data_IF_885750221542
#
_entry.id   IF_885750221542
#
_cell.length_a   1.000
_cell.length_b   1.000
_cell.length_c   1.000
_cell.angle_alpha   90.00
_cell.angle_beta   90.00
_cell.angle_gamma   90.00
#
_symmetry.space_group_name_H-M   'P 1'
#
loop_
_entity.id
_entity.type
_entity.pdbx_description
1 polymer ?
#
# COMPACT_ATOMS: atom_id res chain seq x y z
N UNK A 1 10.64 4.57 -0.66
CA UNK A 1 9.09 5.05 -0.72
C UNK A 1 8.84 6.28 -0.59
N UNK A 2 8.81 7.20 0.53
CA UNK A 2 8.44 8.55 0.71
C UNK A 2 8.92 9.08 -0.97
N UNK A 3 10.54 8.78 -1.58
CA UNK A 3 10.92 9.45 -3.00
C UNK A 3 10.40 8.75 -4.14
N UNK A 4 10.68 7.24 -4.21
CA UNK A 4 9.81 6.49 -5.44
C UNK A 4 8.28 6.41 -5.52
N UNK A 5 7.43 6.37 -4.43
CA UNK A 5 6.10 6.16 -4.40
C UNK A 5 5.73 7.46 -4.09
N UNK A 6 5.48 8.09 -2.96
CA UNK A 6 4.78 9.49 -2.59
C UNK A 6 4.34 10.43 -3.53
N UNK A 7 5.81 10.72 -3.95
CA UNK A 7 5.32 12.13 -4.79
C UNK A 7 5.04 11.14 -6.16
N UNK A 8 4.95 9.94 -6.66
CA UNK A 8 4.49 9.82 -8.12
C UNK A 8 3.29 9.12 -7.69
N UNK A 9 2.64 9.09 -7.00
CA UNK A 9 1.59 8.45 -6.01
C UNK A 9 0.17 9.49 -7.19
N UNK A 10 -0.50 8.77 -7.92
CA UNK A 10 -1.96 9.28 -8.71
C UNK A 10 -3.14 10.24 -7.71
N UNK A 11 -3.24 9.11 -6.53
CA UNK A 11 -4.07 10.11 -5.75
C UNK A 11 -3.27 11.12 -4.79
N UNK A 12 -2.20 11.16 -4.71
CA UNK A 12 -1.47 12.28 -4.10
C UNK A 12 -1.01 13.31 -4.78
N UNK A 13 -0.60 13.37 -6.35
CA UNK A 13 -0.55 14.08 -6.89
C UNK A 13 -1.74 14.87 -7.34
N UNK A 14 -3.29 13.98 -8.12
CA UNK A 14 -4.10 14.85 -8.19
C UNK A 14 -4.92 15.52 -7.11
N UNK A 15 -4.66 15.57 -5.80
CA UNK A 15 -5.67 16.15 -4.97
C UNK A 15 -4.35 17.53 -4.19
N UNK A 16 -3.27 17.69 -4.99
CA UNK A 16 -2.40 19.42 -5.04
C UNK A 16 -1.29 18.50 -4.12
N UNK A 17 -0.85 17.17 -3.39
CA UNK A 17 0.13 17.33 -2.77
C UNK A 17 1.84 16.96 -3.82
N UNK A 18 1.07 16.95 -5.10
CA UNK A 18 2.13 16.99 -6.12
C UNK A 18 3.53 17.85 -5.57
N UNK A 19 4.87 16.74 -5.57
CA UNK A 19 5.83 17.57 -4.97
C UNK A 19 6.59 17.30 -3.34
N UNK A 20 5.48 17.71 -2.80
CA UNK A 20 5.02 17.85 -0.71
C UNK A 20 5.82 16.73 -0.63
N UNK A 21 6.51 17.00 0.83
CA UNK A 21 7.01 15.87 1.01
C UNK A 21 5.86 15.12 1.92
N UNK A 22 5.83 13.61 2.01
CA UNK A 22 5.30 12.98 2.92
C UNK A 22 4.70 13.06 3.99
N UNK A 23 3.46 13.48 4.52
CA UNK A 23 3.06 14.20 6.13
C UNK A 23 3.33 13.22 7.22
N UNK A 24 3.70 13.30 8.51
CA UNK A 24 3.82 12.42 9.35
C UNK A 24 2.32 11.09 9.55
N UNK A 25 1.82 11.43 8.99
CA UNK A 25 0.54 10.93 9.43
C UNK A 25 0.54 9.02 8.32
N UNK A 26 1.26 9.91 7.13
CA UNK A 26 1.27 8.91 5.87
C UNK A 26 2.73 7.98 6.21
N UNK A 27 3.93 8.58 6.86
CA UNK A 27 4.86 7.84 6.83
C UNK A 27 4.98 7.00 8.18
N UNK A 28 3.95 7.26 8.99
CA UNK A 28 3.39 6.10 10.18
C UNK A 28 2.81 4.97 9.17
N UNK A 29 1.75 5.19 8.53
CA UNK A 29 1.36 4.13 7.80
C UNK A 29 2.06 3.35 7.29
N UNK A 30 3.16 4.17 6.34
CA UNK A 30 4.14 3.08 5.57
C UNK A 30 5.13 2.24 6.68
N UNK A 31 4.89 3.03 7.85
CA UNK A 31 6.14 2.22 8.66
C UNK A 31 5.32 1.24 9.33
N UNK A 32 3.95 1.22 9.73
CA UNK A 32 3.20 0.36 9.78
C UNK A 32 3.20 -1.07 9.00
N UNK A 33 3.03 -1.05 7.73
CA UNK A 33 3.39 -1.78 6.60
C UNK A 33 4.85 -2.79 6.57
N UNK A 34 5.71 -1.86 6.69
CA UNK A 34 7.11 -1.93 6.99
C UNK A 34 7.34 -3.23 8.56
N UNK A 35 6.55 -2.83 9.56
CA UNK A 35 6.83 -3.16 10.99
C UNK A 35 6.00 -4.36 10.55
N UNK A 36 4.93 -4.88 10.48
CA UNK A 36 4.53 -5.85 10.19
C UNK A 36 4.81 -7.48 9.76
N UNK A 37 6.34 -7.12 8.99
CA UNK A 37 7.08 -7.90 8.75
C UNK A 37 6.93 -8.87 7.38
N UNK A 38 5.83 -8.20 6.71
CA UNK A 38 5.25 -8.79 5.51
C UNK A 38 6.15 -8.24 3.81
N UNK A 39 6.73 -6.80 4.30
CA UNK A 39 7.27 -6.24 3.06
C UNK A 39 8.14 -6.99 2.40
N UNK A 40 8.65 -6.61 0.96
CA UNK A 40 9.41 -7.11 0.10
C UNK A 40 10.66 -6.12 0.01
N UNK A 41 11.69 -6.21 -0.21
CA UNK A 41 12.23 -5.51 -1.37
C UNK A 41 13.56 -5.79 -1.82
N UNK A 42 13.44 -5.16 -3.08
CA UNK A 42 14.29 -5.72 -3.97
C UNK A 42 15.78 -4.69 -3.67
N UNK A 43 16.84 -5.53 -3.87
CA UNK A 43 18.49 -4.85 -3.44
C UNK A 43 18.86 -5.38 -4.96
N UNK A 44 20.06 -4.18 -5.14
CA UNK A 44 20.90 -4.39 -6.24
C UNK A 44 22.25 -5.39 -5.69
N UNK A 45 23.17 -4.92 -6.80
CA UNK A 45 24.45 -5.89 -6.24
C UNK A 45 25.33 -4.66 -5.23
N UNK A 46 24.76 -3.99 -5.20
CA UNK A 46 25.68 -3.25 -3.96
C UNK A 46 24.97 -2.96 -3.04
N UNK A 47 23.77 -3.84 -2.73
CA UNK A 47 23.21 -3.77 -1.19
C UNK A 47 22.15 -2.51 -1.31
N UNK A 48 22.00 -1.98 -2.35
CA UNK A 48 21.05 -0.40 -2.42
C UNK A 48 19.80 -1.01 -2.76
N UNK A 49 18.36 -0.41 -1.97
CA UNK A 49 17.17 -0.67 -2.42
C UNK A 49 16.43 -0.22 -3.52
N UNK A 50 16.02 -1.19 -4.33
CA UNK A 50 15.87 -0.49 -6.01
C UNK A 50 14.44 -0.81 -6.39
N UNK A 51 13.32 -1.48 -5.04
CA UNK A 51 12.07 -1.53 -5.21
C UNK A 51 11.46 -2.07 -3.73
N UNK A 52 10.32 -2.00 -3.90
CA UNK A 52 9.79 -2.35 -2.59
C UNK A 52 8.18 -2.55 -2.94
N UNK A 53 7.78 -3.54 -2.45
CA UNK A 53 6.32 -3.76 -1.96
C UNK A 53 6.39 -3.98 -0.61
N UNK A 54 5.24 -2.79 -0.51
CA UNK A 54 4.71 -3.06 1.25
C UNK A 54 3.74 -3.97 0.96
N UNK A 55 3.44 -4.86 2.15
CA UNK A 55 2.57 -5.70 2.30
C UNK A 55 1.76 -5.54 3.70
N UNK A 56 0.43 -5.73 4.07
CA UNK A 56 0.07 -5.55 5.61
C UNK A 56 -1.41 -6.69 5.22
N UNK A 57 -1.81 -7.05 6.70
CA UNK A 57 -3.05 -8.28 6.39
C UNK A 57 -4.00 -6.77 6.92
N UNK A 58 -4.87 -6.90 6.06
CA UNK A 58 -6.43 -6.08 5.87
C UNK A 58 -7.47 -7.21 6.84
N UNK A 59 -9.03 -6.47 7.86
CA UNK A 59 -9.49 -7.39 8.00
C UNK A 59 -11.38 -6.63 7.54
N UNK A 60 -12.18 -6.94 8.59
CA UNK A 60 -13.57 -6.67 7.76
C UNK A 60 -13.66 -5.22 8.20
N UNK A 61 -12.87 -4.84 9.35
CA UNK A 61 -13.10 -2.97 10.10
C UNK A 61 -11.51 -2.62 9.47
N UNK A 62 -11.01 -2.22 8.45
CA UNK A 62 -10.01 -1.76 8.19
C UNK A 62 -10.57 -0.18 7.64
N UNK A 63 -11.76 -0.34 6.96
CA UNK A 63 -12.61 1.11 6.29
C UNK A 63 -13.27 2.02 7.62
N UNK A 64 -13.38 1.46 8.51
CA UNK A 64 -13.52 1.70 10.05
C UNK A 64 -12.13 2.53 10.29
N UNK A 65 -11.08 1.71 10.41
CA UNK A 65 -9.82 2.40 10.98
C UNK A 65 -9.41 3.24 10.46
N UNK A 66 -9.61 3.33 8.76
CA UNK A 66 -9.37 4.46 8.44
C UNK A 66 -9.94 5.69 8.54
N UNK A 67 -11.49 5.72 8.31
CA UNK A 67 -12.23 6.72 8.55
C UNK A 67 -12.24 6.90 10.37
N UNK A 68 -11.94 6.13 11.16
CA UNK A 68 -11.48 6.95 12.34
C UNK A 68 -10.21 7.67 12.57
N UNK A 69 -8.96 7.23 11.62
CA UNK A 69 -7.84 7.42 11.40
C UNK A 69 -7.72 9.08 10.37
N UNK A 70 -8.81 9.07 9.76
CA UNK A 70 -9.23 10.41 8.65
C UNK A 70 -9.95 11.62 10.00
N UNK A 71 -10.55 11.36 10.78
CA UNK A 71 -11.01 12.25 11.79
C UNK A 71 -9.39 12.84 13.31
N UNK A 72 -8.39 12.01 13.03
CA UNK A 72 -7.55 12.29 13.84
C UNK A 72 -6.38 13.15 12.54
N UNK A 73 -6.71 13.53 11.37
CA UNK A 73 -5.84 14.65 10.91
C UNK A 73 -6.73 15.76 10.49
N UNK A 74 -5.51 16.52 10.79
CA UNK A 74 -6.51 18.60 10.49
C UNK A 74 -6.80 18.51 8.92
N UNK A 75 -7.96 18.97 8.97
CA UNK A 75 -8.59 19.99 7.51
C UNK A 75 -7.43 19.67 6.10
N UNK A 76 -7.32 18.75 5.47
CA UNK A 76 -6.89 19.51 4.70
C UNK A 76 -7.38 17.87 3.54
N UNK A 77 -5.98 17.95 2.06
CA UNK A 77 -6.30 17.06 1.02
C UNK A 77 -5.66 15.42 1.84
N UNK A 78 -5.04 15.05 2.70
CA UNK A 78 -4.13 13.68 3.55
C UNK A 78 -5.30 13.37 4.12
N UNK A 79 -6.10 14.19 4.45
CA UNK A 79 -7.28 13.25 5.63
C UNK A 79 -8.42 12.71 4.17
N UNK A 80 -9.12 13.80 3.08
CA UNK A 80 -9.35 13.08 1.74
C UNK A 80 -8.93 12.34 1.26
N UNK A 81 -7.63 11.78 1.29
CA UNK A 81 -7.13 10.60 0.48
C UNK A 81 -7.29 9.52 1.41
N UNK A 82 -7.49 9.42 2.90
CA UNK A 82 -7.45 8.47 4.08
C UNK A 82 -8.67 8.10 3.81
N UNK A 83 -9.83 9.03 3.72
CA UNK A 83 -11.45 8.85 3.44
C UNK A 83 -11.62 7.85 2.00
N UNK A 84 -10.75 8.44 0.85
CA UNK A 84 -11.28 7.80 -0.08
C UNK A 84 -10.41 6.65 -0.21
N UNK A 85 -9.27 5.81 0.31
CA UNK A 85 -8.59 4.68 0.27
C UNK A 85 -9.54 3.58 1.14
N UNK A 86 -10.32 4.34 2.76
CA UNK A 86 -11.59 3.76 3.32
C UNK A 86 -12.80 3.50 2.60
N UNK A 87 -13.27 4.31 1.48
CA UNK A 87 -13.86 4.00 0.32
C UNK A 87 -13.71 2.76 -0.48
N UNK A 88 -12.32 2.94 -1.06
CA UNK A 88 -11.95 1.93 -2.00
C UNK A 88 -11.76 -0.17 -1.02
N UNK A 89 -11.84 0.18 -0.22
CA UNK A 89 -11.53 -0.80 0.63
C UNK A 89 -12.88 -1.87 1.13
N UNK A 90 -13.98 -0.96 1.51
CA UNK A 90 -14.89 -0.92 1.50
C UNK A 90 -16.39 -1.64 0.14
N UNK A 91 -15.96 -0.53 -0.79
CA UNK A 91 -16.86 -0.67 -2.18
C UNK A 91 -16.63 -2.34 -2.72
N UNK A 92 -15.63 -2.59 -2.83
CA UNK A 92 -15.87 -4.14 -3.45
C UNK A 92 -16.44 -5.57 -2.49
N UNK A 93 -16.71 -5.22 -1.07
CA UNK A 93 -17.87 -5.88 -0.54
C UNK A 93 -17.13 -7.04 -0.30
N UNK A 94 -15.34 -6.90 -0.26
CA UNK A 94 -14.81 -8.43 -0.46
C UNK A 94 -15.54 -9.64 0.30
N UNK A 95 -15.81 -9.32 2.22
CA UNK A 95 -16.26 -10.04 3.12
C UNK A 95 -17.46 -10.40 3.10
N UNK A 96 -17.87 -9.54 2.23
CA UNK A 96 -19.70 -10.16 2.03
C UNK A 96 -19.67 -11.36 0.66
N UNK A 97 -18.42 -11.09 -0.25
CA UNK A 97 -18.52 -12.07 -1.24
C UNK A 97 -17.49 -13.45 -0.78
N UNK A 98 -16.90 -13.71 0.14
CA UNK A 98 -15.91 -14.45 1.18
C UNK A 98 -15.82 -14.16 2.21
N UNK A 99 -17.66 -14.41 3.02
CA UNK A 99 -17.54 -14.45 4.41
C UNK A 99 -17.05 -15.73 5.15
N UNK A 100 -16.23 -16.45 5.09
CA UNK A 100 -15.14 -17.24 5.21
C UNK A 100 -14.29 -16.85 6.05
N UNK A 101 -13.75 -16.05 4.82
CA UNK A 101 -12.13 -14.91 5.10
C UNK A 101 -12.63 -13.72 5.99
N UNK A 102 -11.94 -13.75 7.00
CA UNK A 102 -11.67 -13.02 8.06
C UNK A 102 -11.22 -11.05 7.41
N UNK A 103 -9.89 -11.86 6.79
CA UNK A 103 -8.97 -11.29 6.64
C UNK A 103 -8.11 -10.99 5.43
N UNK A 104 -7.67 -10.24 4.60
CA UNK A 104 -6.40 -10.72 3.36
C UNK A 104 -5.49 -10.19 3.26
N UNK A 105 -4.47 -10.95 2.84
CA UNK A 105 -3.38 -9.86 2.21
C UNK A 105 -3.45 -8.86 1.28
N UNK A 106 -3.21 -7.64 1.86
CA UNK A 106 -3.29 -6.37 0.81
C UNK A 106 -1.57 -5.85 0.39
N UNK A 107 -1.36 -6.07 -0.89
CA UNK A 107 0.06 -5.37 -1.39
C UNK A 107 -0.03 -3.85 -1.85
N UNK A 108 -0.06 -2.79 -0.51
CA UNK A 108 -0.83 -1.90 -0.32
C UNK A 108 -0.01 -0.64 -1.27
N UNK A 109 1.44 -0.48 -1.41
CA UNK A 109 2.20 0.05 -2.17
C UNK A 109 2.92 -0.92 -3.07
N UNK A 110 3.94 -0.52 -4.32
CA UNK A 110 4.69 -0.92 -4.83
C UNK A 110 5.67 0.28 -5.65
N UNK A 111 6.59 -0.03 -4.96
CA UNK A 111 7.69 1.29 -5.85
C UNK A 111 8.98 0.88 -6.93
N UNK A 112 9.18 0.98 -7.70
CA UNK A 112 10.72 1.07 -8.17
C UNK A 112 11.38 2.12 -8.49
N UNK A 113 12.50 2.33 -7.96
CA UNK A 113 13.71 3.26 -8.51
C UNK A 113 13.42 3.48 -9.87
N UNK A 114 14.04 4.58 -10.64
CA UNK A 114 13.58 4.81 -12.20
C UNK A 114 13.99 4.32 -12.80
N UNK A 115 15.43 4.15 -12.16
CA UNK A 115 17.01 3.66 -13.09
C UNK A 115 17.00 2.00 -13.10
N UNK A 116 15.60 1.91 -12.95
CA UNK A 116 15.37 0.21 -12.26
C UNK A 116 14.68 -0.33 -13.13
N UNK A 117 13.66 0.46 -13.94
CA UNK A 117 12.35 0.60 -14.75
C UNK A 117 12.69 -0.68 -15.73
N UNK A 118 12.02 -1.14 -15.96
CA UNK A 118 11.90 -2.26 -16.96
C UNK A 118 12.26 -3.53 -17.18
N UNK A 119 13.19 -3.38 -15.78
CA UNK A 119 13.38 -4.80 -15.62
C UNK A 119 13.42 -6.19 -15.19
N UNK A 120 11.78 -5.76 -14.98
CA UNK A 120 10.84 -6.45 -14.04
C UNK A 120 11.19 -6.54 -12.78
N UNK A 121 11.46 -5.82 -12.17
CA UNK A 121 11.56 -5.72 -10.60
C UNK A 121 10.18 -5.33 -9.84
N UNK A 122 9.28 -4.84 -10.71
CA UNK A 122 8.20 -4.82 -10.05
C UNK A 122 7.09 -5.81 -9.93
N UNK A 123 7.09 -6.63 -11.03
CA UNK A 123 6.74 -8.16 -11.17
C UNK A 123 7.09 -8.96 -10.45
N UNK A 124 8.57 -9.11 -10.32
CA UNK A 124 9.08 -9.92 -9.04
C UNK A 124 8.34 -9.67 -8.13
N UNK A 125 8.36 -8.07 -7.46
CA UNK A 125 8.14 -8.45 -6.10
C UNK A 125 6.58 -8.54 -5.82
N UNK A 126 5.96 -8.22 -6.76
CA UNK A 126 4.64 -8.48 -7.10
C UNK A 126 4.48 -10.12 -6.70
N UNK A 127 4.80 -10.87 -7.23
CA UNK A 127 5.24 -12.41 -7.63
C UNK A 127 5.40 -13.20 -6.20
N UNK A 128 6.46 -12.20 -5.21
CA UNK A 128 7.22 -13.12 -4.25
C UNK A 128 6.01 -12.28 -3.30
N UNK A 129 5.22 -11.32 -3.31
CA UNK A 129 3.97 -10.81 -1.97
C UNK A 129 3.08 -11.88 -2.49
N UNK A 130 2.93 -12.43 -3.47
CA UNK A 130 1.92 -13.02 -3.69
C UNK A 130 2.48 -15.11 -2.98
N UNK A 131 3.54 -15.37 -3.30
CA UNK A 131 3.92 -16.57 -2.41
C UNK A 131 4.21 -16.38 -1.00
N UNK A 132 4.41 -15.27 -0.51
CA UNK A 132 4.49 -14.88 0.67
C UNK A 132 3.35 -15.23 1.31
N UNK A 133 1.81 -14.43 0.48
CA UNK A 133 0.45 -14.39 1.10
C UNK A 133 0.61 -16.02 1.20
N UNK A 134 0.27 -16.73 0.24
CA UNK A 134 0.26 -18.30 0.18
C UNK A 134 1.29 -18.85 1.78
N UNK A 135 2.52 -18.72 1.80
CA UNK A 135 3.00 -19.00 2.74
C UNK A 135 2.61 -19.41 4.01
N UNK A 136 2.07 -18.03 4.08
CA UNK A 136 1.37 -17.47 5.07
C UNK A 136 0.00 -17.67 5.62
N UNK A 137 -0.41 -18.96 4.13
CA UNK A 137 -2.05 -19.63 4.82
C UNK A 137 -2.91 -18.42 4.44
N UNK A 138 -2.66 -17.58 3.75
CA UNK A 138 -3.58 -16.57 3.25
C UNK A 138 -4.49 -16.62 1.84
N UNK A 139 -6.32 -16.60 1.94
CA UNK A 139 -6.57 -17.42 0.78
C UNK A 139 -7.02 -16.19 0.06
N UNK A 140 -6.99 -14.71 0.76
CA UNK A 140 -7.47 -13.63 -0.56
C UNK A 140 -6.23 -12.78 -0.68
N UNK A 141 -5.84 -12.29 -1.51
CA UNK A 141 -4.67 -11.50 -2.29
C UNK A 141 -5.38 -10.35 -2.68
N UNK A 142 -5.24 -9.10 -2.55
CA UNK A 142 -5.70 -8.22 -3.11
C UNK A 142 -4.55 -6.51 -3.45
N UNK A 143 -4.77 -6.16 -4.32
CA UNK A 143 -4.18 -4.73 -4.42
C UNK A 143 -5.19 -3.96 -5.16
N UNK A 144 -4.94 -2.55 -4.63
CA UNK A 144 -5.89 -1.20 -5.39
C UNK A 144 -4.89 -0.47 -6.66
N UNK A 145 -5.10 -0.68 -7.78
CA UNK A 145 -4.57 -0.58 -8.66
C UNK A 145 -4.57 1.23 -9.08
N UNK A 146 -3.96 1.94 -9.02
CA UNK A 146 -4.48 3.35 -9.39
C UNK A 146 -3.68 3.97 -10.32
N UNK A 147 -2.60 3.28 -10.67
CA UNK A 147 -1.81 4.06 -11.69
C UNK A 147 -1.63 3.02 -12.98
N UNK A 148 -1.54 3.28 -14.37
CA UNK A 148 -1.07 2.53 -15.87
C UNK A 148 -0.16 2.03 -16.08
#
# INVERSE_FOLDING_TARGET
>A
MCEAYYKHEPTVLNIGLGGTEAPPIWRSMMLEQVSAGYSIIAENRDNCIIGAALNCIIGCNESKKLCKLSRCCDDGPIRDIIEFFAFVIDAPKIWQRFPVENVAFEQASLAVDCDYRRLGVAKRLLQESWHLSRDCGYRLFRLDCNNR
#
